data_IF_188599852343
#
_entry.id   IF_188599852343
#
_cell.length_a   1.000
_cell.length_b   1.000
_cell.length_c   1.000
_cell.angle_alpha   90.00
_cell.angle_beta   90.00
_cell.angle_gamma   90.00
#
_symmetry.space_group_name_H-M   'P 1'
#
loop_
_entity.id
_entity.type
_entity.pdbx_description
1 polymer ?
#
# COMPACT_ATOMS: atom_id res chain seq x y z
N UNK A 1 -5.06 -6.05 14.43
CA UNK A 1 -5.95 -5.55 13.22
C UNK A 1 -6.47 -6.28 12.55
N UNK A 2 -7.96 -5.21 12.81
CA UNK A 2 -8.98 -5.72 11.88
C UNK A 2 -9.47 -5.25 10.30
N UNK A 3 -9.23 -6.17 9.12
CA UNK A 3 -9.26 -6.01 8.01
C UNK A 3 -10.35 -6.57 7.53
N UNK A 4 -10.55 -5.91 6.33
CA UNK A 4 -11.98 -6.35 5.29
C UNK A 4 -10.53 -6.92 3.49
N UNK A 5 -10.79 -8.00 3.44
CA UNK A 5 -10.16 -8.59 2.52
C UNK A 5 -11.29 -8.49 0.95
N UNK A 6 -10.65 -7.89 -0.08
CA UNK A 6 -11.43 -8.27 -1.49
C UNK A 6 -10.21 -8.52 -2.30
N UNK A 7 -10.09 -9.90 -3.18
CA UNK A 7 -9.48 -10.32 -3.64
C UNK A 7 -9.60 -10.31 -4.76
N UNK A 8 -8.73 -9.21 -5.71
CA UNK A 8 -9.10 -9.08 -7.32
C UNK A 8 -7.62 -10.09 -8.15
N UNK A 9 -8.22 -10.00 -9.37
CA UNK A 9 -7.60 -10.47 -10.29
C UNK A 9 -6.15 -10.50 -10.31
N UNK A 10 -5.37 -8.89 -10.14
CA UNK A 10 -3.73 -8.68 -10.25
C UNK A 10 -3.78 -8.29 -8.57
N UNK A 11 -4.85 -8.14 -7.69
CA UNK A 11 -4.17 -7.58 -6.53
C UNK A 11 -4.98 -7.79 -5.39
N UNK A 12 -4.75 -7.62 -4.10
CA UNK A 12 -5.80 -7.98 -3.29
C UNK A 12 -5.96 -6.51 -2.45
N UNK A 13 -7.18 -5.68 -2.28
CA UNK A 13 -7.50 -4.54 -1.51
C UNK A 13 -7.95 -4.86 -0.68
N UNK A 14 -7.24 -4.18 0.96
CA UNK A 14 -7.05 -4.59 2.33
C UNK A 14 -7.46 -3.29 2.70
N UNK A 15 -8.27 -3.18 3.41
CA UNK A 15 -9.20 -2.37 3.82
C UNK A 15 -9.41 -2.48 5.52
N UNK A 16 -8.50 -1.29 6.41
CA UNK A 16 -8.39 -1.28 7.81
C UNK A 16 -9.75 -0.88 8.30
N UNK A 17 -10.07 -1.48 9.55
CA UNK A 17 -11.82 -1.18 9.75
C UNK A 17 -11.78 -0.04 11.08
N UNK A 18 -10.07 -0.46 12.05
CA UNK A 18 -10.19 0.70 12.67
C UNK A 18 -10.08 1.95 12.20
N UNK A 19 -10.64 3.31 12.83
CA UNK A 19 -11.11 4.47 12.26
C UNK A 19 -9.25 5.42 12.26
N UNK A 20 -8.66 4.88 13.76
CA UNK A 20 -7.15 5.21 14.29
C UNK A 20 -6.37 4.00 14.14
N UNK A 21 -4.76 4.18 13.66
CA UNK A 21 -4.13 3.34 13.34
C UNK A 21 -2.58 4.02 13.71
N UNK A 22 -2.68 3.44 15.34
CA UNK A 22 -1.97 3.95 15.93
C UNK A 22 -0.13 3.29 16.08
N UNK A 23 0.80 3.87 16.91
CA UNK A 23 1.90 3.36 17.15
C UNK A 23 2.17 1.84 17.59
N UNK A 24 0.89 1.63 18.42
CA UNK A 24 1.25 -0.22 18.91
C UNK A 24 0.02 -0.87 17.75
N UNK A 25 0.17 -0.92 16.98
CA UNK A 25 -0.48 -1.56 15.59
C UNK A 25 0.27 -1.70 14.42
N UNK A 26 1.77 -1.33 14.39
CA UNK A 26 2.69 -1.27 13.37
C UNK A 26 3.10 -2.94 13.47
N UNK A 27 3.19 -4.34 14.59
CA UNK A 27 3.00 -5.09 14.24
C UNK A 27 2.04 -5.72 13.51
N UNK A 28 1.09 -5.43 14.19
CA UNK A 28 -0.33 -6.14 13.39
C UNK A 28 -0.35 -5.73 12.23
N UNK A 29 -0.04 -4.43 11.60
CA UNK A 29 0.18 -4.23 10.09
C UNK A 29 0.86 -5.00 9.18
N UNK A 30 2.21 -4.69 10.07
CA UNK A 30 3.36 -6.10 8.93
C UNK A 30 2.70 -7.75 8.97
N UNK A 31 2.05 -8.10 10.21
CA UNK A 31 1.34 -9.35 9.94
C UNK A 31 0.33 -9.55 8.58
N UNK A 32 -0.07 -8.44 8.62
CA UNK A 32 -1.50 -8.95 7.78
C UNK A 32 -0.95 -8.49 6.39
N UNK A 33 0.28 -7.67 6.12
CA UNK A 33 0.67 -7.22 4.41
C UNK A 33 1.77 -7.99 4.31
N UNK A 34 2.54 -8.17 5.26
CA UNK A 34 4.27 -9.27 4.34
C UNK A 34 3.72 -10.52 3.68
N UNK A 35 2.69 -10.93 4.47
CA UNK A 35 2.58 -12.57 3.75
C UNK A 35 2.14 -12.58 2.67
N UNK A 36 1.20 -11.31 2.23
CA UNK A 36 1.25 -11.35 0.84
C UNK A 36 2.24 -11.37 -0.31
N UNK A 37 3.50 -11.14 0.43
CA UNK A 37 4.79 -11.41 -0.57
C UNK A 37 4.82 -12.63 -0.98
N UNK A 38 4.40 -13.85 -0.55
CA UNK A 38 4.72 -15.25 -0.58
C UNK A 38 3.49 -15.57 -1.41
N UNK A 39 2.56 -14.97 -2.05
CA UNK A 39 1.37 -15.12 -2.97
C UNK A 39 1.56 -15.39 -3.83
N UNK A 40 0.60 -15.72 -5.53
CA UNK A 40 1.08 -16.23 -6.29
C UNK A 40 0.37 -14.46 -6.41
N UNK A 41 -0.42 -13.96 -6.16
CA UNK A 41 -0.32 -12.70 -6.52
C UNK A 41 -0.39 -11.86 -5.02
N UNK A 42 0.77 -11.23 -5.34
CA UNK A 42 1.09 -10.33 -4.22
C UNK A 42 1.22 -9.08 -4.54
N UNK A 43 0.50 -8.46 -5.17
CA UNK A 43 0.22 -6.56 -5.46
C UNK A 43 -1.27 -6.40 -4.41
N UNK A 44 -0.69 -5.18 -3.49
CA UNK A 44 -1.59 -4.92 -2.52
C UNK A 44 -2.06 -3.22 -2.53
N UNK A 45 -3.05 -3.17 -2.76
CA UNK A 45 -4.01 -1.67 -2.86
C UNK A 45 -4.65 -1.57 -0.95
N UNK A 46 -4.04 -0.81 -0.48
CA UNK A 46 -4.23 -0.43 0.99
C UNK A 46 -5.54 0.77 0.75
N UNK A 47 -6.56 0.35 1.06
CA UNK A 47 -8.09 1.16 1.27
C UNK A 47 -8.22 1.88 2.40
N UNK A 48 -7.45 3.22 2.60
CA UNK A 48 -7.59 3.86 3.99
C UNK A 48 -8.54 5.00 4.00
N UNK A 49 -9.63 4.83 3.43
CA UNK A 49 -11.30 5.15 3.43
C UNK A 49 -11.49 5.12 4.75
N UNK A 50 -11.61 4.01 5.72
CA UNK A 50 -11.90 4.31 7.39
C UNK A 50 -11.07 5.06 8.41
N UNK A 51 -9.76 5.61 7.43
CA UNK A 51 -8.84 5.90 8.71
C UNK A 51 -9.23 7.33 8.61
N UNK A 52 -9.64 7.87 9.93
CA UNK A 52 -9.16 9.35 10.43
C UNK A 52 -8.33 9.73 10.45
N UNK A 53 -7.26 9.35 11.23
CA UNK A 53 -5.88 9.44 11.30
C UNK A 53 -5.07 8.40 11.93
N UNK A 54 -3.95 8.78 11.64
CA UNK A 54 -2.45 7.46 11.77
C UNK A 54 -1.29 8.50 12.13
N UNK A 55 -0.73 7.76 13.24
CA UNK A 55 0.54 7.80 13.43
C UNK A 55 1.72 8.11 13.55
N UNK A 56 2.63 8.53 13.45
CA UNK A 56 3.84 9.00 12.61
C UNK A 56 4.63 7.39 12.30
N UNK A 57 4.75 6.69 13.12
CA UNK A 57 5.30 5.14 13.73
C UNK A 57 4.49 4.24 12.20
N UNK A 58 3.37 4.72 11.79
CA UNK A 58 2.33 3.83 11.09
C UNK A 58 2.73 4.27 9.57
N UNK A 59 2.93 5.69 9.34
CA UNK A 59 2.95 6.39 7.96
C UNK A 59 4.68 5.86 7.72
N UNK A 60 5.55 5.76 8.32
CA UNK A 60 6.85 5.11 8.19
C UNK A 60 7.22 3.69 8.21
N UNK A 61 5.92 2.92 9.18
CA UNK A 61 5.90 1.65 8.81
C UNK A 61 5.45 1.21 7.37
N UNK A 62 4.37 2.03 6.66
CA UNK A 62 3.82 1.76 5.49
C UNK A 62 5.07 2.13 4.19
N UNK A 63 5.65 3.16 4.84
CA UNK A 63 6.98 3.52 3.52
C UNK A 63 7.87 2.29 3.55
N UNK A 64 8.06 2.10 4.53
CA UNK A 64 8.92 0.33 5.11
C UNK A 64 8.42 -0.79 3.99
N UNK A 65 7.13 -1.44 4.02
CA UNK A 65 6.16 -1.87 3.31
C UNK A 65 6.10 -1.97 2.12
N UNK A 66 6.25 -0.29 1.59
CA UNK A 66 6.14 -0.22 0.38
C UNK A 66 7.47 -0.75 -0.21
N UNK A 67 8.63 -0.37 0.80
CA UNK A 67 9.73 -0.66 -0.17
C UNK A 67 9.90 -1.82 -0.63
N UNK A 68 9.28 -2.77 1.30
CA UNK A 68 9.50 -4.38 1.06
C UNK A 68 8.79 -5.31 -0.21
N UNK A 69 7.76 -4.57 -0.88
CA UNK A 69 6.80 -4.82 -1.95
C UNK A 69 7.91 -4.46 -3.49
N UNK A 70 8.16 -3.39 -3.22
CA UNK A 70 9.03 -3.23 -4.46
C UNK A 70 10.59 -4.24 -5.06
N UNK A 71 11.13 -4.32 -3.75
CA UNK A 71 12.06 -5.33 -3.57
C UNK A 71 12.29 -6.48 -4.16
N UNK A 72 10.66 -6.89 -3.84
CA UNK A 72 10.00 -8.53 -4.42
C UNK A 72 9.23 -8.45 -5.48
N UNK A 73 9.49 -7.16 -6.37
CA UNK A 73 8.83 -7.22 -7.73
C UNK A 73 7.32 -7.04 -7.59
N UNK A 74 6.65 -6.41 -6.29
CA UNK A 74 5.44 -6.33 -6.36
C UNK A 74 4.59 -4.77 -5.84
N UNK A 75 3.67 -4.47 -5.89
CA UNK A 75 3.17 -3.28 -5.72
C UNK A 75 2.59 -3.00 -4.57
N UNK A 76 2.75 -2.03 -3.91
CA UNK A 76 1.77 -1.07 -2.92
C UNK A 76 1.66 -0.45 -2.77
N UNK A 77 0.24 -0.02 -3.09
CA UNK A 77 -0.42 1.53 -3.16
C UNK A 77 -1.27 2.03 -2.38
N UNK A 78 -1.39 2.75 -1.85
CA UNK A 78 -2.56 3.41 -0.49
C UNK A 78 -3.58 4.24 -1.05
N UNK A 79 -5.01 4.00 -1.46
CA UNK A 79 -5.53 5.07 -1.73
C UNK A 79 -6.94 5.18 -0.51
N UNK A 80 -7.31 6.57 -1.20
CA UNK A 80 -8.90 6.51 -0.58
C UNK A 80 -8.82 7.24 0.67
N UNK A 81 -7.40 8.22 1.14
CA UNK A 81 -6.81 8.98 1.79
C UNK A 81 -7.70 9.67 2.69
N UNK A 82 -8.35 10.25 3.75
CA UNK A 82 -9.05 11.15 4.22
C UNK A 82 -8.41 11.96 4.24
N UNK A 83 -9.09 13.33 4.36
CA UNK A 83 -8.41 15.09 4.41
C UNK A 83 -7.50 14.93 5.65
N UNK A 84 -7.87 14.43 6.79
CA UNK A 84 -6.89 14.34 7.94
C UNK A 84 -5.54 13.99 7.73
N UNK A 85 -5.92 12.72 7.29
CA UNK A 85 -4.53 11.77 6.84
C UNK A 85 -3.98 12.21 5.82
N UNK A 86 -4.24 13.38 4.73
CA UNK A 86 -3.64 13.60 3.40
C UNK A 86 -2.99 14.94 4.07
N UNK A 87 -3.58 15.72 5.02
CA UNK A 87 -2.71 16.63 5.70
C UNK A 87 -1.92 15.97 6.38
N UNK A 88 -1.58 15.29 7.29
CA UNK A 88 -0.89 14.53 7.91
C UNK A 88 0.69 14.63 7.17
N UNK A 89 0.14 13.62 5.86
CA UNK A 89 1.05 13.29 5.21
C UNK A 89 2.15 14.50 4.64
N UNK A 90 1.56 15.12 4.07
CA UNK A 90 2.08 16.83 3.30
C UNK A 90 2.86 17.35 4.23
N UNK A 91 2.16 17.32 5.49
CA UNK A 91 2.73 18.00 6.86
C UNK A 91 3.95 17.64 6.95
N UNK A 92 4.07 15.99 7.07
CA UNK A 92 5.23 15.24 7.90
C UNK A 92 6.19 15.09 6.20
N UNK A 93 5.84 15.54 5.41
CA UNK A 93 6.72 15.09 4.06
C UNK A 93 6.69 14.01 3.46
N UNK A 94 5.84 13.05 3.44
CA UNK A 94 5.50 11.77 2.97
C UNK A 94 4.72 11.91 2.14
N UNK A 95 3.77 12.75 1.63
CA UNK A 95 2.82 12.45 0.21
C UNK A 95 3.65 12.23 -0.65
N UNK A 96 5.30 12.55 -0.90
CA UNK A 96 5.75 12.09 -2.40
C UNK A 96 6.19 10.73 -2.27
N UNK A 97 6.37 10.50 -0.99
CA UNK A 97 7.35 9.05 -1.19
C UNK A 97 6.30 8.06 -1.20
N UNK A 98 5.23 8.04 -0.09
CA UNK A 98 4.31 7.26 -0.05
C UNK A 98 3.78 6.85 -1.45
N UNK A 99 3.19 5.95 -2.20
CA UNK A 99 2.42 5.67 -3.44
C UNK A 99 0.77 6.22 -3.05
N UNK A 100 0.08 6.90 -3.34
CA UNK A 100 -0.97 7.07 -2.52
C UNK A 100 -2.05 7.53 -3.92
N UNK A 101 -3.06 6.44 -4.23
CA UNK A 101 -3.93 7.44 -5.45
C UNK A 101 -5.01 7.99 -5.02
N UNK A 102 -6.16 8.51 -5.60
CA UNK A 102 -7.50 8.96 -5.18
C UNK A 102 -8.39 7.70 -5.13
N UNK A 103 -8.17 6.71 -6.07
CA UNK A 103 -9.30 5.77 -5.99
C UNK A 103 -8.91 4.31 -6.01
N UNK A 104 -9.24 3.38 -5.67
CA UNK A 104 -9.58 1.68 -5.68
C UNK A 104 -8.89 1.98 -7.51
N UNK A 105 -9.80 2.50 -8.63
CA UNK A 105 -9.31 2.42 -9.75
C UNK A 105 -8.15 2.76 -10.41
N UNK A 106 -8.05 3.99 -9.88
CA UNK A 106 -6.19 4.32 -9.84
C UNK A 106 -5.22 3.86 -9.13
N UNK A 107 -5.57 3.38 -8.17
CA UNK A 107 -4.59 2.89 -7.34
C UNK A 107 -4.56 1.39 -8.19
N UNK A 108 -5.48 0.37 -8.99
CA UNK A 108 -5.42 -0.82 -9.52
C UNK A 108 -4.61 0.02 -11.21
N UNK A 109 -4.94 0.96 -11.58
CA UNK A 109 -3.89 1.65 -12.48
C UNK A 109 -2.66 1.55 -12.30
N UNK A 110 -2.26 1.91 -11.36
CA UNK A 110 -0.49 2.16 -11.08
C UNK A 110 -0.27 1.28 -10.72
N UNK A 111 -0.79 0.10 -10.45
CA UNK A 111 -0.58 -1.70 -10.37
C UNK A 111 -0.44 -2.48 -11.09
N UNK A 112 -0.87 -1.66 -12.54
CA UNK A 112 -0.88 -2.76 -13.47
C UNK A 112 0.29 -1.79 -14.53
N UNK A 113 0.83 -0.32 -14.13
CA UNK A 113 1.77 0.28 -14.43
C UNK A 113 3.24 -0.42 -14.23
N UNK A 114 2.93 -0.43 -12.90
CA UNK A 114 3.88 -1.11 -12.00
C UNK A 114 4.28 -2.45 -12.79
N UNK A 115 3.66 -3.01 -13.10
CA UNK A 115 3.72 -4.64 -13.97
C UNK A 115 4.34 -4.62 -15.00
N UNK A 116 3.79 -3.60 -16.01
CA UNK A 116 4.24 -3.34 -17.02
C UNK A 116 5.98 -3.33 -17.47
N UNK A 117 6.48 -2.28 -16.07
CA UNK A 117 7.13 -1.59 -16.28
C UNK A 117 8.41 -2.51 -16.16
N UNK A 118 7.79 -3.58 -14.91
CA UNK A 118 8.87 -4.69 -14.82
C UNK A 118 9.21 -5.87 -15.55
N UNK A 119 7.59 -5.82 -16.67
CA UNK A 119 7.84 -7.12 -17.27
C UNK A 119 9.03 -6.39 -18.55
N UNK A 120 8.82 -5.25 -18.69
CA UNK A 120 10.01 -4.57 -19.65
C UNK A 120 11.77 -4.11 -19.79
N UNK A 121 11.61 -4.08 -18.21
CA UNK A 121 13.20 -4.37 -17.40
C UNK A 121 13.50 -5.88 -17.80
N UNK A 122 12.66 -6.89 -17.46
CA UNK A 122 13.10 -8.27 -17.45
C UNK A 122 13.30 -8.24 -19.06
N UNK A 123 12.70 -8.22 -19.31
CA UNK A 123 12.74 -8.44 -21.48
C UNK A 123 14.30 -7.49 -21.38
N UNK A 124 14.95 -6.34 -21.19
CA UNK A 124 15.53 -5.73 -21.52
C UNK A 124 17.12 -6.38 -20.58
N UNK A 125 16.74 -7.26 -19.88
CA UNK A 125 17.60 -7.93 -19.01
C UNK A 125 18.16 -9.03 -19.95
N UNK A 126 17.11 -9.69 -20.51
CA UNK A 126 17.50 -10.65 -21.38
C UNK A 126 17.79 -10.68 -22.50
N UNK A 127 18.02 -9.70 -23.36
CA UNK A 127 18.79 -8.77 -24.06
C UNK A 127 20.52 -8.90 -24.14
#
# INVERSE_FOLDING_TARGET
MQVKIDTKEKFHVITPIEPVLSATMTDGIKVVLLPYLKNEVKNVVFDMSNVSTLDAAVAEQLLHIQQDFYENNASFVACCVTENVETFLADNELSELLNVAPTISEASDIVQMEEIERELMDDDVLE
#
